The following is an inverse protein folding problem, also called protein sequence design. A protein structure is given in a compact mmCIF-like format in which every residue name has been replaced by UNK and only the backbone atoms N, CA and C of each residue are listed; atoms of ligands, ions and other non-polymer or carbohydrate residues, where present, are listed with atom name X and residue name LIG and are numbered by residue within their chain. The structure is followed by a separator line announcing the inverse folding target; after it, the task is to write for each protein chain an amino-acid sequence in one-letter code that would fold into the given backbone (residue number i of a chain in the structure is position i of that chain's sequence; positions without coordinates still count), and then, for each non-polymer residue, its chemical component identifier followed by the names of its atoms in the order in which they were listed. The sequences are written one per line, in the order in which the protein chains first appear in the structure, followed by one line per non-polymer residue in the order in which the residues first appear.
data_IF_024116835356
#
_entry.id   IF_024116835356
#
_cell.length_a   1.000
_cell.length_b   1.000
_cell.length_c   1.000
_cell.angle_alpha   90.00
_cell.angle_beta   90.00
_cell.angle_gamma   90.00
#
_symmetry.space_group_name_H-M   'P 1'
#
loop_
_entity.id
_entity.type
_entity.pdbx_description
1 polymer ?
#
# COMPACT_ATOMS: atom_id res chain seq x y z
N UNK A 1 6.17 -13.42 1.28
CA UNK A 1 5.55 -12.54 0.01
C UNK A 1 6.61 -13.28 -1.11
N UNK A 2 7.78 -12.62 -0.87
CA UNK A 2 9.05 -12.88 -2.12
C UNK A 2 8.91 -14.19 -2.83
N UNK A 3 9.12 -15.42 -1.77
CA UNK A 3 9.06 -16.81 -2.65
C UNK A 3 7.32 -16.75 -3.54
N UNK A 4 6.51 -16.44 -3.12
CA UNK A 4 5.32 -16.86 -3.67
C UNK A 4 5.56 -15.77 -5.19
N UNK A 5 5.64 -14.28 -5.49
CA UNK A 5 6.17 -13.81 -6.53
C UNK A 5 7.21 -14.39 -7.27
N UNK A 6 8.81 -14.96 -6.79
CA UNK A 6 9.22 -15.65 -7.25
C UNK A 6 8.76 -17.11 -8.22
N UNK A 7 7.98 -17.63 -7.09
CA UNK A 7 6.91 -18.54 -7.96
C UNK A 7 6.22 -18.68 -9.28
N UNK A 8 5.44 -16.88 -9.48
CA UNK A 8 4.77 -17.07 -10.11
C UNK A 8 5.26 -16.61 -11.49
N UNK A 9 6.82 -16.03 -11.73
CA UNK A 9 7.50 -15.62 -12.65
C UNK A 9 7.83 -17.03 -13.45
N UNK A 10 8.01 -18.23 -12.75
CA UNK A 10 8.34 -18.94 -13.43
C UNK A 10 7.81 -19.49 -14.22
N UNK A 11 6.93 -19.87 -14.92
CA UNK A 11 6.15 -19.92 -16.08
C UNK A 11 6.14 -18.73 -17.03
N UNK A 12 6.70 -17.95 -16.69
CA UNK A 12 7.25 -16.52 -17.70
C UNK A 12 6.14 -15.53 -17.44
N UNK A 13 5.34 -15.70 -16.43
CA UNK A 13 4.60 -14.26 -16.03
C UNK A 13 5.46 -13.23 -15.91
N UNK A 14 5.01 -11.66 -15.87
CA UNK A 14 6.08 -10.54 -15.26
C UNK A 14 5.39 -10.30 -14.33
N UNK A 15 6.07 -9.63 -13.09
CA UNK A 15 5.92 -8.69 -11.89
C UNK A 15 5.14 -7.34 -12.95
N UNK A 16 4.17 -6.69 -12.69
CA UNK A 16 3.72 -5.46 -13.32
C UNK A 16 3.92 -4.36 -12.46
N UNK A 17 3.46 -4.55 -11.18
CA UNK A 17 3.19 -4.25 -9.90
C UNK A 17 3.21 -4.44 -8.41
N UNK A 18 3.09 -3.98 -7.47
CA UNK A 18 2.94 -4.67 -6.16
C UNK A 18 1.40 -3.28 -5.64
N UNK A 19 0.63 -4.04 -5.49
CA UNK A 19 -0.62 -3.41 -4.37
C UNK A 19 -0.23 -3.58 -3.34
N UNK A 20 -0.42 -2.53 -2.24
CA UNK A 20 -0.05 -2.51 -1.02
C UNK A 20 -1.35 -1.82 -0.25
N UNK A 21 -1.96 -1.84 0.65
CA UNK A 21 -2.81 -1.46 1.50
C UNK A 21 -2.36 -2.26 3.07
N UNK A 22 -1.80 -1.88 3.60
CA UNK A 22 -1.88 -1.86 5.09
C UNK A 22 -1.22 -1.15 6.02
N UNK A 23 -1.55 -0.68 7.45
CA UNK A 23 -1.10 0.30 8.20
C UNK A 23 -2.18 0.53 9.29
N UNK A 24 -3.23 -0.20 9.78
CA UNK A 24 -4.36 0.26 10.06
C UNK A 24 -3.83 -0.13 11.74
N UNK A 25 -3.31 -1.37 12.06
CA UNK A 25 -2.21 -1.56 13.04
C UNK A 25 -1.27 -1.06 13.73
N UNK A 26 -0.31 0.31 12.86
CA UNK A 26 0.51 1.54 12.91
C UNK A 26 -0.18 2.18 13.48
N UNK A 27 -1.22 2.45 13.73
CA UNK A 27 -2.10 4.04 14.18
C UNK A 27 -2.26 3.45 15.66
N UNK A 28 -2.00 2.64 16.22
CA UNK A 28 -2.25 2.19 17.90
C UNK A 28 -1.30 2.83 18.61
N UNK A 29 0.40 2.60 18.31
CA UNK A 29 1.70 3.09 19.34
C UNK A 29 2.04 4.09 18.67
N UNK A 30 2.32 5.10 19.10
CA UNK A 30 2.72 6.69 18.44
C UNK A 30 4.25 6.30 17.17
N UNK A 31 5.07 5.91 18.13
CA UNK A 31 6.51 5.01 17.67
C UNK A 31 6.12 4.33 16.71
N UNK A 32 5.37 3.42 16.25
CA UNK A 32 4.84 2.73 14.75
C UNK A 32 4.37 3.68 14.07
N UNK A 33 3.49 4.60 14.27
CA UNK A 33 3.35 5.61 13.52
C UNK A 33 4.20 6.46 12.97
N UNK A 34 5.07 7.04 14.17
CA UNK A 34 5.97 7.92 13.36
C UNK A 34 6.85 7.14 12.89
N UNK A 35 7.39 6.04 12.81
CA UNK A 35 8.81 5.47 12.33
C UNK A 35 7.85 4.63 10.93
N UNK A 36 6.92 4.54 10.76
CA UNK A 36 6.11 3.89 9.37
C UNK A 36 6.91 4.31 8.13
N UNK A 37 6.97 5.66 7.66
CA UNK A 37 7.34 6.05 6.50
C UNK A 37 8.87 5.38 5.89
N UNK A 38 9.84 5.63 7.10
CA UNK A 38 10.60 4.69 6.98
C UNK A 38 11.24 3.35 6.67
N UNK A 39 9.83 2.64 7.44
CA UNK A 39 9.85 1.19 7.20
C UNK A 39 8.90 0.95 6.13
N UNK A 40 8.37 1.67 5.56
CA UNK A 40 7.94 1.68 4.51
C UNK A 40 8.47 1.57 3.29
N UNK A 41 9.70 2.80 3.28
CA UNK A 41 10.83 3.16 2.09
C UNK A 41 11.36 1.99 2.13
N UNK A 42 12.32 1.45 3.45
CA UNK A 42 12.31 0.43 4.01
C UNK A 42 11.83 -1.01 3.05
N UNK A 43 10.54 -1.19 3.36
CA UNK A 43 10.15 -2.45 2.69
C UNK A 43 10.11 -2.43 1.39
N UNK A 44 9.74 -0.92 0.96
CA UNK A 44 10.11 -1.19 -1.02
C UNK A 44 11.30 -1.33 -1.72
N UNK A 45 12.62 -1.03 -0.75
CA UNK A 45 14.34 -1.08 -1.01
C UNK A 45 14.14 -2.67 -1.36
N UNK A 46 13.32 -3.29 0.38
CA UNK A 46 13.80 -4.36 0.04
C UNK A 46 12.90 -5.32 -1.20
N UNK A 47 11.67 -5.31 -1.03
CA UNK A 47 11.30 -5.91 -2.22
C UNK A 47 11.95 -5.78 -3.73
N UNK A 48 12.39 -4.44 -3.69
CA UNK A 48 13.08 -4.23 -5.04
C UNK A 48 14.30 -5.15 -5.38
N UNK A 49 15.01 -5.07 -4.32
CA UNK A 49 16.22 -5.59 -4.02
C UNK A 49 15.72 -7.50 -4.54
N UNK A 50 14.83 -8.16 -3.74
CA UNK A 50 14.72 -9.40 -3.56
C UNK A 50 14.17 -10.17 -4.74
N UNK A 51 13.51 -8.95 -5.34
CA UNK A 51 12.80 -9.75 -6.87
C UNK A 51 13.65 -8.92 -8.05
N UNK A 52 14.56 -8.92 -7.57
CA UNK A 52 15.89 -8.48 -8.77
C UNK A 52 15.36 -6.85 -9.54
N UNK A 53 14.21 -6.12 -9.25
CA UNK A 53 13.38 -4.94 -9.92
C UNK A 53 13.43 -3.71 -9.44
N UNK A 54 14.43 -3.27 -9.79
CA UNK A 54 14.72 -2.14 -9.23
C UNK A 54 13.53 -0.64 -9.71
N UNK A 55 13.19 -0.89 -10.55
CA UNK A 55 11.98 0.37 -11.02
C UNK A 55 10.50 -0.38 -10.85
N UNK A 56 10.03 -1.79 -9.95
CA UNK A 56 9.16 -2.17 -9.65
C UNK A 56 7.89 -1.27 -9.35
N UNK A 57 6.83 -1.31 -9.88
CA UNK A 57 5.95 -0.18 -9.88
C UNK A 57 5.20 -0.50 -8.41
N UNK A 58 4.96 -0.16 -7.15
CA UNK A 58 4.56 0.20 -6.32
C UNK A 58 3.14 0.96 -5.62
N UNK A 59 1.64 0.51 -5.81
CA UNK A 59 0.82 1.26 -5.80
C UNK A 59 -0.05 1.00 -3.67
N UNK A 60 0.55 2.11 -3.22
CA UNK A 60 0.22 1.99 -1.87
C UNK A 60 -1.01 2.87 -2.41
N UNK A 61 -1.79 2.22 -0.66
CA UNK A 61 -2.80 2.63 -0.19
C UNK A 61 -3.15 3.74 0.77
N UNK A 62 -3.09 4.91 0.77
CA UNK A 62 -3.41 5.68 2.50
C UNK A 62 -4.76 5.50 3.07
N UNK A 63 -4.75 5.20 4.27
CA UNK A 63 -5.55 4.15 5.09
C UNK A 63 -7.16 5.03 5.10
N UNK A 64 -8.04 4.53 4.58
CA UNK A 64 -9.73 4.77 5.27
C UNK A 64 -9.92 4.99 7.12
N UNK A 65 -9.32 3.77 7.58
CA UNK A 65 -9.30 3.89 9.16
C UNK A 65 -8.32 3.19 9.66
N UNK A 66 -8.78 3.17 11.10
CA UNK A 66 -6.96 2.46 11.31
C UNK A 66 -7.70 2.09 12.91
N UNK A 67 -6.85 1.02 13.76
CA UNK A 67 -7.58 0.54 14.99
C UNK A 67 -7.03 1.30 16.07
N UNK A 68 -6.41 2.40 15.62
CA UNK A 68 -6.01 3.73 17.06
C UNK A 68 -6.04 5.03 16.59
N UNK A 69 -5.54 6.04 17.28
CA UNK A 69 -5.74 7.24 17.01
C UNK A 69 -4.51 8.15 16.24
N UNK A 70 -3.50 7.35 15.93
CA UNK A 70 -2.66 7.95 15.09
C UNK A 70 -3.03 7.87 13.63
N UNK A 71 -4.12 7.60 13.26
CA UNK A 71 -4.15 7.31 11.45
C UNK A 71 -3.82 8.43 10.77
N UNK A 72 -4.04 9.77 11.29
CA UNK A 72 -3.72 11.04 10.32
C UNK A 72 -2.37 11.16 10.40
N UNK A 73 -1.29 10.21 11.25
CA UNK A 73 0.05 10.40 11.21
C UNK A 73 0.45 9.68 10.25
N UNK A 74 0.00 7.73 10.44
CA UNK A 74 0.67 7.11 9.34
C UNK A 74 -0.09 7.60 8.29
N UNK A 75 -1.12 8.09 7.74
CA UNK A 75 -1.65 8.68 6.52
C UNK A 75 -0.53 9.49 5.68
N UNK A 76 -0.05 11.14 6.62
CA UNK A 76 0.65 11.35 6.16
C UNK A 76 2.13 10.67 5.87
N UNK A 77 2.38 9.96 6.82
CA UNK A 77 3.78 8.75 6.18
C UNK A 77 3.44 8.14 4.38
N UNK A 78 2.07 7.53 4.22
CA UNK A 78 2.12 7.21 3.31
C UNK A 78 2.03 8.41 2.12
N UNK A 79 1.16 9.43 2.03
CA UNK A 79 1.04 10.34 1.06
C UNK A 79 2.15 11.21 1.04
N UNK A 80 3.43 11.24 2.13
CA UNK A 80 5.00 11.91 1.66
C UNK A 80 5.97 11.19 1.41
N UNK A 81 5.45 9.90 0.63
CA UNK A 81 6.51 9.13 0.32
C UNK A 81 6.44 9.30 -1.17
N UNK A 82 8.17 10.21 -1.39
CA UNK A 82 8.70 10.66 -3.05
C UNK A 82 9.56 9.65 -3.80
N UNK A 83 9.14 8.29 -3.34
CA UNK A 83 10.31 7.30 -4.04
C UNK A 83 9.91 7.28 -5.55
N UNK A 84 10.72 6.87 -6.64
CA UNK A 84 10.44 6.91 -8.41
C UNK A 84 9.81 5.22 -7.87
N UNK A 85 8.70 5.30 -9.36
CA UNK A 85 7.82 4.39 -9.25
C UNK A 85 7.11 3.86 -8.16
N UNK A 86 6.56 4.80 -6.97
CA UNK A 86 5.92 4.29 -5.98
C UNK A 86 4.74 5.41 -6.65
N UNK A 87 3.27 5.09 -6.24
CA UNK A 87 2.17 5.86 -6.32
C UNK A 87 1.15 5.50 -5.04
N UNK A 88 0.77 6.64 -4.36
CA UNK A 88 -0.16 6.31 -3.57
C UNK A 88 -1.74 6.39 -3.44
N UNK A 89 -2.78 5.58 -3.94
CA UNK A 89 -4.27 5.82 -3.85
C UNK A 89 -4.92 6.33 -2.47
N UNK A 90 -5.77 7.29 -2.57
CA UNK A 90 -6.52 7.80 -1.09
C UNK A 90 -8.10 7.29 -0.81
N UNK A 91 -8.04 6.12 -0.15
CA UNK A 91 -9.11 5.29 0.89
C UNK A 91 -9.84 6.40 1.71
N UNK A 92 -9.44 7.24 2.05
CA UNK A 92 -10.25 8.46 3.20
C UNK A 92 -11.63 8.60 2.08
N UNK A 93 -12.63 8.46 3.36
CA UNK A 93 -13.99 8.85 2.48
C UNK A 93 -15.01 7.68 2.13
N UNK A 94 -13.85 6.17 1.70
CA UNK A 94 -14.46 5.39 1.46
C UNK A 94 -15.25 4.78 2.76
N UNK A 95 -16.83 3.87 2.12
CA UNK A 95 -17.32 3.57 3.52
C UNK A 95 -17.08 2.31 4.07
N UNK A 96 -16.86 2.41 5.38
CA UNK A 96 -16.58 1.35 6.03
C UNK A 96 -17.81 0.13 6.66
N UNK A 97 -17.37 -0.61 7.35
CA UNK A 97 -18.65 -1.98 7.82
C UNK A 97 -18.77 -1.34 8.72
N UNK A 98 -19.81 -1.95 9.62
CA UNK A 98 -20.29 -1.36 10.98
C UNK A 98 -19.04 -1.53 12.44
N UNK A 99 -17.74 -2.34 11.97
CA UNK A 99 -17.04 -2.10 12.68
C UNK A 99 -15.92 -0.78 12.80
N UNK A 100 -16.09 0.11 11.52
CA UNK A 100 -15.70 1.28 11.42
C UNK A 100 -14.19 0.72 10.93
N UNK A 101 -13.65 -0.20 10.84
CA UNK A 101 -12.59 -0.48 10.05
C UNK A 101 -12.10 -0.84 9.22
N UNK A 102 -12.93 -1.76 8.69
CA UNK A 102 -13.11 -2.28 7.83
C UNK A 102 -13.60 -1.93 6.26
N UNK A 103 -13.28 -1.68 4.84
CA UNK A 103 -14.00 -1.17 4.10
C UNK A 103 -15.24 -2.14 3.87
N UNK A 104 -16.40 -1.65 3.75
CA UNK A 104 -17.49 -2.51 2.34
C UNK A 104 -17.12 -2.96 1.49
N UNK A 105 -17.62 -3.76 1.24
CA UNK A 105 -17.95 -5.00 -0.34
C UNK A 105 -17.82 -3.55 -1.11
N UNK A 106 -18.80 -2.80 -1.44
CA UNK A 106 -18.91 -1.62 -2.44
C UNK A 106 -17.19 -0.67 -2.26
N UNK A 107 -17.04 -0.49 -1.25
CA UNK A 107 -15.98 0.50 -1.31
C UNK A 107 -14.10 -0.38 -1.67
N UNK A 108 -14.45 -1.53 -2.00
CA UNK A 108 -13.75 -2.53 -2.22
C UNK A 108 -13.68 -2.55 -3.58
N UNK A 109 -14.59 -2.62 -4.04
CA UNK A 109 -14.87 -2.43 -5.62
C UNK A 109 -14.23 -0.91 -6.10
N UNK A 110 -14.90 -0.06 -5.25
CA UNK A 110 -14.49 1.39 -5.70
C UNK A 110 -12.90 1.35 -5.53
N UNK A 111 -12.04 1.03 -4.62
CA UNK A 111 -10.54 1.27 -4.55
C UNK A 111 -10.29 0.13 -5.42
N UNK A 112 -10.46 -1.10 -6.06
CA UNK A 112 -10.06 -1.60 -7.11
C UNK A 112 -9.94 -1.10 -8.28
N UNK A 113 -10.91 -0.17 -8.62
CA UNK A 113 -10.97 0.60 -9.79
C UNK A 113 -10.22 1.52 -9.54
N UNK A 114 -9.93 2.61 -8.29
CA UNK A 114 -9.11 3.61 -8.57
C UNK A 114 -7.06 2.82 -8.39
N UNK A 115 -7.12 1.96 -7.83
CA UNK A 115 -5.82 0.71 -7.89
C UNK A 115 -5.66 0.58 -9.37
N UNK A 116 -6.26 0.48 -10.07
CA UNK A 116 -6.08 -0.05 -11.60
C UNK A 116 -5.77 1.65 -12.30
N UNK A 117 -6.95 2.36 -11.89
CA UNK A 117 -6.44 3.86 -12.88
C UNK A 117 -5.11 4.63 -12.32
N UNK A 118 -4.70 4.39 -11.19
CA UNK A 118 -3.16 4.24 -11.06
C UNK A 118 -2.04 3.08 -11.30
N UNK A 119 -2.65 2.41 -11.92
CA UNK A 119 -1.82 1.32 -12.96
C UNK A 119 -1.63 1.57 -14.32
N UNK A 120 -2.40 2.17 -14.78
CA UNK A 120 -2.77 2.81 -16.10
C UNK A 120 -2.26 3.56 -16.67
N UNK A 121 -2.52 4.88 -15.23
CA UNK A 121 -1.51 6.20 -15.80
C UNK A 121 -0.02 6.28 -14.87
N UNK A 122 0.38 4.77 -14.87
CA UNK A 122 1.90 4.64 -14.64
C UNK A 122 2.41 3.59 -15.58
N UNK A 123 1.45 3.74 -17.20
CA UNK A 123 2.49 3.18 -18.47
C UNK A 123 3.00 3.97 -18.53
#
# INVERSE_FOLDING_TARGET
MVSRATAAVKSGGTIRALLWYQGESDTVVQADAETYRTNMEKLIGDIRTDLNNPSLLIIQVALASGEGKFVDTVRSAQLSITLPNVKCVDAKGLDLKTDRLHLTTTSQVRLGSMLADAFLASQ
#
